data_IF_282077332381
#
_entry.id   IF_282077332381
#
_cell.length_a   1.000
_cell.length_b   1.000
_cell.length_c   1.000
_cell.angle_alpha   90.00
_cell.angle_beta   90.00
_cell.angle_gamma   90.00
#
_symmetry.space_group_name_H-M   'P 1'
#
loop_
_entity.id
_entity.type
_entity.pdbx_description
1 polymer ?
#
# COMPACT_ATOMS: atom_id res chain seq x y z
N UNK A 1 6.44 2.21 26.41
CA UNK A 1 5.84 2.96 25.81
C UNK A 1 4.57 3.14 25.32
N UNK A 2 3.76 3.44 26.52
CA UNK A 2 2.02 3.86 26.24
C UNK A 2 1.86 4.18 25.23
N UNK A 3 1.35 3.19 24.16
CA UNK A 3 0.43 3.77 23.50
C UNK A 3 -0.98 4.38 23.83
N UNK A 4 -0.99 5.96 23.77
CA UNK A 4 -2.26 6.74 23.92
C UNK A 4 -3.55 5.89 23.38
N UNK A 5 -4.08 5.70 24.57
CA UNK A 5 -5.51 5.08 24.04
C UNK A 5 -6.55 6.54 23.74
N UNK A 6 -6.29 7.02 22.36
CA UNK A 6 -6.68 8.31 22.00
C UNK A 6 -8.00 7.62 21.20
N UNK A 7 -9.32 7.64 21.97
CA UNK A 7 -10.49 7.49 21.43
C UNK A 7 -10.88 8.54 20.15
N UNK A 8 -11.10 7.44 19.11
CA UNK A 8 -11.13 7.68 17.75
C UNK A 8 -12.67 8.22 17.54
N UNK A 9 -13.00 9.37 17.64
CA UNK A 9 -14.33 9.64 17.17
C UNK A 9 -14.85 9.17 16.13
N UNK A 10 -15.87 8.67 15.13
CA UNK A 10 -16.43 8.12 14.15
C UNK A 10 -15.93 8.99 12.90
N UNK A 11 -15.56 10.76 13.42
CA UNK A 11 -15.76 11.90 12.58
C UNK A 11 -14.25 11.17 11.92
N UNK A 12 -13.25 10.72 12.47
CA UNK A 12 -12.21 10.45 12.34
C UNK A 12 -12.02 9.74 11.31
N UNK A 13 -12.53 8.37 11.55
CA UNK A 13 -12.70 7.73 10.04
C UNK A 13 -13.08 8.10 8.85
N UNK A 14 -13.71 9.60 8.71
CA UNK A 14 -13.91 9.96 7.47
C UNK A 14 -13.93 10.95 7.08
N UNK A 15 -13.05 11.66 8.23
CA UNK A 15 -12.13 12.56 8.00
C UNK A 15 -11.03 12.59 6.70
N UNK A 16 -10.89 13.83 5.70
CA UNK A 16 -10.10 13.79 4.81
C UNK A 16 -9.38 15.32 4.91
N UNK A 17 -7.93 15.11 4.66
CA UNK A 17 -6.94 16.03 4.74
C UNK A 17 -6.34 16.58 3.13
N UNK A 18 -6.38 17.53 2.97
CA UNK A 18 -5.61 18.12 1.63
C UNK A 18 -4.79 19.19 1.69
N UNK A 19 -3.66 19.16 1.10
CA UNK A 19 -2.38 19.70 1.12
C UNK A 19 -1.88 20.09 -0.19
N UNK A 20 -1.38 21.40 -0.38
CA UNK A 20 -0.68 21.61 -1.70
C UNK A 20 1.04 20.96 -1.54
N UNK A 21 1.63 20.40 -2.43
CA UNK A 21 2.78 19.96 -2.29
C UNK A 21 3.45 20.72 -3.54
N UNK A 22 4.71 21.11 -3.46
CA UNK A 22 5.41 22.06 -4.47
C UNK A 22 6.63 21.68 -4.53
N UNK A 23 7.65 20.61 -5.17
CA UNK A 23 8.42 20.53 -5.43
C UNK A 23 9.51 22.06 -6.04
N UNK A 24 10.73 21.89 -5.61
CA UNK A 24 11.47 23.41 -6.13
C UNK A 24 12.47 22.62 -7.47
N UNK A 25 12.15 23.49 -8.04
CA UNK A 25 13.13 22.63 -9.31
C UNK A 25 14.73 22.57 -8.34
N UNK A 26 15.48 22.90 -7.72
CA UNK A 26 16.34 22.01 -7.35
C UNK A 26 16.34 20.90 -6.40
N UNK A 27 15.28 19.99 -5.62
CA UNK A 27 15.06 19.00 -5.63
C UNK A 27 14.94 18.01 -6.80
N UNK A 28 15.00 18.62 -8.27
CA UNK A 28 14.52 17.92 -9.28
C UNK A 28 15.68 18.25 -10.36
N UNK A 29 16.63 18.11 -10.13
CA UNK A 29 17.75 18.98 -11.40
C UNK A 29 17.57 18.02 -12.86
N UNK A 30 16.85 17.70 -13.16
CA UNK A 30 16.82 16.62 -14.44
C UNK A 30 14.99 17.00 -14.86
N UNK A 31 14.38 17.76 -13.99
CA UNK A 31 13.04 17.51 -14.69
C UNK A 31 12.71 18.25 -16.58
N UNK A 32 12.26 17.54 -17.43
CA UNK A 32 11.64 18.01 -18.40
C UNK A 32 11.33 19.75 -18.40
N UNK A 33 11.37 20.42 -19.48
CA UNK A 33 10.80 21.95 -19.70
C UNK A 33 8.97 21.41 -19.49
N UNK A 34 7.92 22.13 -18.74
CA UNK A 34 6.86 21.95 -18.69
C UNK A 34 6.35 20.70 -17.39
N UNK A 35 7.50 20.10 -16.60
CA UNK A 35 6.65 19.12 -15.55
C UNK A 35 6.26 19.61 -14.62
N UNK A 36 5.10 18.85 -14.13
CA UNK A 36 3.95 19.71 -13.27
C UNK A 36 5.13 19.24 -11.91
N UNK A 37 5.04 20.87 -11.07
CA UNK A 37 5.72 20.82 -9.68
C UNK A 37 4.96 20.74 -8.78
N UNK A 38 3.47 20.33 -8.98
CA UNK A 38 2.68 21.11 -8.07
C UNK A 38 1.36 20.21 -8.03
N UNK A 39 0.97 19.69 -6.87
CA UNK A 39 -0.18 18.58 -7.15
C UNK A 39 -0.68 18.91 -5.40
N UNK A 40 -1.99 18.76 -5.61
CA UNK A 40 -3.03 18.31 -4.21
C UNK A 40 -2.87 16.88 -4.25
N UNK A 41 -2.34 17.04 -2.74
CA UNK A 41 -2.42 16.07 -1.85
C UNK A 41 -3.63 15.71 -1.15
N UNK A 42 -4.14 14.72 -0.95
CA UNK A 42 -5.22 14.55 -0.27
C UNK A 42 -5.03 12.82 0.56
N UNK A 43 -5.30 13.06 2.02
CA UNK A 43 -5.26 11.84 3.09
C UNK A 43 -6.69 11.82 3.50
N UNK A 44 -7.05 10.53 3.30
CA UNK A 44 -8.35 10.16 3.71
C UNK A 44 -7.89 9.26 5.17
N UNK A 45 -8.64 10.02 6.04
CA UNK A 45 -8.31 9.19 7.73
C UNK A 45 -7.36 9.23 8.31
N UNK A 46 -6.57 10.35 8.38
CA UNK A 46 -5.03 10.41 8.57
C UNK A 46 -4.55 9.97 10.27
N UNK A 47 -5.45 10.81 11.20
CA UNK A 47 -5.49 10.34 12.56
C UNK A 47 -5.48 8.85 12.44
N UNK A 48 -6.34 7.94 12.02
CA UNK A 48 -6.59 6.17 11.63
C UNK A 48 -5.21 5.92 11.37
N UNK A 49 -4.72 6.33 10.17
CA UNK A 49 -3.75 5.73 9.90
C UNK A 49 -2.49 6.15 10.23
N UNK A 50 -2.31 7.16 11.05
CA UNK A 50 -1.02 7.23 11.84
C UNK A 50 -1.06 6.67 13.49
N UNK A 51 -2.28 6.68 13.60
CA UNK A 51 -2.70 4.99 14.90
C UNK A 51 -2.12 3.58 14.16
N UNK A 52 -2.57 3.69 13.05
CA UNK A 52 -2.13 1.87 12.45
C UNK A 52 -0.52 1.74 12.05
N UNK A 53 0.18 3.22 11.75
CA UNK A 53 1.15 3.07 11.38
C UNK A 53 1.97 3.11 12.64
N UNK A 54 1.71 3.37 13.83
CA UNK A 54 2.58 3.18 15.08
C UNK A 54 2.58 1.97 15.86
N UNK A 55 1.22 1.08 15.33
CA UNK A 55 0.89 -0.03 15.91
C UNK A 55 2.00 -0.92 15.20
N UNK A 56 2.58 -0.74 14.11
CA UNK A 56 3.85 -1.20 13.18
C UNK A 56 4.91 -0.31 13.58
N UNK A 57 5.15 0.43 14.20
CA UNK A 57 6.29 1.53 14.47
C UNK A 57 7.23 2.09 13.77
N UNK A 58 5.93 2.71 12.82
CA UNK A 58 6.60 3.38 11.29
C UNK A 58 6.56 5.18 11.95
N UNK A 59 7.67 5.53 12.07
CA UNK A 59 7.77 7.07 11.61
C UNK A 59 7.50 7.89 10.40
N UNK A 60 6.30 8.74 11.09
CA UNK A 60 5.64 9.57 10.32
C UNK A 60 6.52 10.13 9.14
N UNK A 61 7.85 10.83 9.40
CA UNK A 61 8.67 11.62 8.63
C UNK A 61 9.02 10.46 7.31
N UNK A 62 9.95 9.41 8.05
CA UNK A 62 10.52 8.26 7.18
C UNK A 62 8.83 8.16 6.14
N UNK A 63 7.57 7.22 6.91
CA UNK A 63 6.95 7.49 5.80
C UNK A 63 6.58 8.29 4.98
N UNK A 64 6.22 9.32 5.19
CA UNK A 64 6.37 10.82 4.62
C UNK A 64 7.44 10.92 3.32
N UNK A 65 8.86 10.86 3.72
CA UNK A 65 9.97 10.98 2.62
C UNK A 65 10.13 9.66 1.54
N UNK A 66 9.18 8.58 2.15
CA UNK A 66 9.32 7.40 1.35
C UNK A 66 8.28 7.80 0.30
N UNK A 67 6.50 7.58 0.35
CA UNK A 67 5.80 7.76 -0.09
C UNK A 67 5.40 9.48 -0.89
N UNK A 68 6.32 10.30 -0.19
CA UNK A 68 6.08 11.71 -0.92
C UNK A 68 7.50 12.08 -1.56
N UNK A 69 8.07 10.92 -2.23
CA UNK A 69 9.07 11.03 -3.42
C UNK A 69 8.66 11.58 -4.65
N UNK A 70 9.25 12.83 -5.20
CA UNK A 70 8.75 12.85 -6.48
C UNK A 70 8.90 11.83 -7.42
N UNK A 71 10.05 11.01 -7.49
CA UNK A 71 10.06 9.58 -8.25
C UNK A 71 8.98 8.58 -7.85
N UNK A 72 8.25 8.43 -6.28
CA UNK A 72 7.28 8.02 -6.21
C UNK A 72 5.97 8.47 -7.23
N UNK A 73 5.93 9.73 -7.18
CA UNK A 73 4.41 9.91 -7.18
C UNK A 73 4.29 10.26 -8.95
N UNK A 74 5.74 10.39 -9.42
CA UNK A 74 5.85 10.49 -11.00
C UNK A 74 4.91 8.51 -11.22
N UNK A 75 6.25 7.77 -10.97
CA UNK A 75 5.42 6.45 -11.35
C UNK A 75 3.71 6.29 -10.79
N UNK A 76 3.28 6.65 -9.96
CA UNK A 76 2.19 6.57 -9.84
C UNK A 76 1.37 7.36 -10.62
N UNK A 77 1.73 8.91 -10.73
CA UNK A 77 0.83 9.21 -12.23
C UNK A 77 1.09 8.55 -13.19
N UNK A 78 1.99 7.97 -14.17
CA UNK A 78 2.68 7.33 -14.89
C UNK A 78 1.48 5.62 -15.22
N UNK A 79 1.22 5.26 -13.94
CA UNK A 79 0.70 3.92 -13.86
C UNK A 79 -1.12 4.10 -13.77
N UNK A 80 -1.51 4.93 -14.77
CA UNK A 80 -3.04 5.37 -14.80
C UNK A 80 -4.19 4.63 -15.21
N UNK A 81 -3.37 3.21 -15.51
CA UNK A 81 -4.29 2.18 -15.43
C UNK A 81 -4.67 1.48 -14.23
N UNK A 82 -5.77 1.66 -13.80
CA UNK A 82 -6.04 1.07 -12.31
C UNK A 82 -6.23 -0.06 -12.51
N UNK A 83 -5.70 -1.22 -11.63
CA UNK A 83 -5.90 -3.00 -11.01
C UNK A 83 -4.74 -3.43 -11.73
N UNK A 84 -3.53 -3.68 -11.98
CA UNK A 84 -2.33 -4.27 -12.33
C UNK A 84 -1.13 -4.06 -12.14
N UNK A 85 -0.97 -3.20 -11.50
CA UNK A 85 0.86 -2.64 -10.48
C UNK A 85 0.84 -2.09 -9.28
N UNK A 86 1.70 -2.88 -8.60
CA UNK A 86 1.75 -2.50 -7.22
C UNK A 86 3.06 -1.76 -7.90
N UNK A 87 3.69 -0.83 -7.31
CA UNK A 87 4.63 0.18 -6.94
C UNK A 87 5.65 -0.57 -5.40
N UNK A 88 6.57 -0.50 -5.55
CA UNK A 88 7.61 -0.60 -4.41
C UNK A 88 8.02 0.75 -4.52
N UNK A 89 8.16 1.33 -2.90
CA UNK A 89 8.63 2.22 -2.39
C UNK A 89 10.37 2.29 -2.66
N UNK A 90 10.95 3.62 -2.96
CA UNK A 90 12.76 3.59 -2.69
C UNK A 90 13.29 2.98 -1.74
N UNK A 91 12.95 2.33 -0.67
CA UNK A 91 13.63 1.75 0.16
C UNK A 91 12.83 0.31 0.83
N UNK A 92 11.73 0.08 -0.29
CA UNK A 92 11.63 -1.32 -0.11
C UNK A 92 10.34 -1.89 0.95
N UNK A 93 10.09 -0.70 1.67
CA UNK A 93 9.50 -1.28 2.72
C UNK A 93 7.43 -1.09 2.84
N UNK A 94 7.62 -0.38 1.82
CA UNK A 94 6.28 -0.07 1.43
C UNK A 94 5.83 -0.14 -0.39
N UNK A 95 4.93 -1.37 -0.26
CA UNK A 95 3.76 -1.23 -1.64
C UNK A 95 2.77 -0.54 -1.40
N UNK A 96 2.86 0.08 -3.05
CA UNK A 96 1.42 1.39 -3.69
C UNK A 96 1.09 1.16 -4.33
N UNK A 97 0.06 0.91 -4.19
CA UNK A 97 -1.12 0.23 -5.03
C UNK A 97 -2.09 1.34 -5.80
N UNK A 98 -2.24 1.85 -6.87
CA UNK A 98 -3.14 2.30 -7.55
C UNK A 98 -4.90 1.71 -7.57
N UNK A 99 -5.57 2.55 -7.14
CA UNK A 99 -7.15 2.49 -7.13
C UNK A 99 -8.28 2.61 -7.86
N UNK A 100 -9.46 1.71 -7.74
CA UNK A 100 -10.17 2.86 -8.43
C UNK A 100 -11.07 3.76 -7.44
N UNK A 101 -11.86 5.03 -7.16
CA UNK A 101 -12.16 5.45 -6.57
C UNK A 101 -13.44 4.78 -5.56
N UNK A 102 -14.16 3.59 -6.01
CA UNK A 102 -14.80 2.50 -6.12
C UNK A 102 -14.20 1.76 -4.66
N UNK A 103 -12.78 1.25 -4.96
CA UNK A 103 -12.08 0.45 -3.74
C UNK A 103 -11.83 1.30 -2.49
N UNK A 104 -11.60 2.62 -2.95
CA UNK A 104 -11.04 3.81 -2.09
C UNK A 104 -12.42 3.74 -1.03
N UNK A 105 -13.65 3.44 -1.69
CA UNK A 105 -15.31 3.65 -0.73
C UNK A 105 -15.21 2.56 0.10
N UNK A 106 -14.79 1.38 -0.33
CA UNK A 106 -14.50 -0.10 -0.14
C UNK A 106 -13.42 0.00 1.31
N UNK A 107 -12.45 0.15 1.18
CA UNK A 107 -11.43 0.36 2.41
C UNK A 107 -11.92 1.82 3.23
N UNK A 108 -12.09 2.48 3.06
CA UNK A 108 -12.50 3.29 4.10
C UNK A 108 -13.81 3.07 4.83
N UNK A 109 -14.72 2.29 4.05
CA UNK A 109 -16.23 1.78 4.56
C UNK A 109 -15.72 0.23 5.76
N UNK A 110 -14.62 -0.24 5.46
CA UNK A 110 -14.57 -1.14 6.48
C UNK A 110 -13.23 -0.90 7.69
N UNK A 111 -12.74 0.47 7.30
CA UNK A 111 -11.45 0.80 8.23
C UNK A 111 -11.74 0.78 9.55
N UNK A 112 -13.34 0.95 10.34
CA UNK A 112 -13.04 0.65 11.58
C UNK A 112 -13.05 -0.86 12.30
N UNK A 113 -13.49 -1.38 11.43
CA UNK A 113 -13.35 -3.26 11.62
C UNK A 113 -12.01 -3.72 11.26
N UNK A 114 -11.63 -2.85 10.48
CA UNK A 114 -9.74 -3.19 10.28
C UNK A 114 -8.96 -2.80 10.89
N UNK A 115 -9.28 -1.67 11.42
CA UNK A 115 -8.13 -0.68 12.74
C UNK A 115 -8.57 -1.81 13.97
N UNK A 116 -10.00 -2.09 14.23
CA UNK A 116 -9.93 -3.13 15.41
C UNK A 116 -9.10 -4.60 15.46
N UNK A 117 -9.75 -5.26 14.17
CA UNK A 117 -9.26 -6.32 13.93
C UNK A 117 -7.54 -6.24 14.02
N UNK A 118 -6.80 -4.70 13.35
CA UNK A 118 -5.37 -5.06 13.91
C UNK A 118 -5.09 -4.86 15.60
N UNK A 119 -5.29 -3.84 15.87
CA UNK A 119 -5.53 -4.07 17.45
C UNK A 119 -5.52 -5.00 18.17
N UNK A 120 -6.84 -6.34 17.84
CA UNK A 120 -6.85 -7.46 18.43
C UNK A 120 -5.52 -8.73 18.07
N UNK A 121 -5.59 -8.80 16.84
CA UNK A 121 -4.87 -9.92 16.09
C UNK A 121 -3.52 -9.20 15.52
N UNK A 122 -2.25 -8.89 16.29
CA UNK A 122 -1.04 -8.46 16.05
C UNK A 122 -0.49 -9.30 14.71
N UNK A 123 -0.73 -10.91 15.11
CA UNK A 123 -0.69 -11.69 13.98
C UNK A 123 -1.23 -12.05 12.71
N UNK A 124 -2.43 -10.97 11.94
CA UNK A 124 -3.10 -10.91 11.46
C UNK A 124 -1.99 -11.37 9.58
N UNK A 125 -2.79 -11.85 9.12
CA UNK A 125 -2.47 -12.25 7.75
C UNK A 125 -2.72 -11.28 6.54
N UNK A 126 -3.46 -10.34 7.16
CA UNK A 126 -4.32 -9.37 6.30
C UNK A 126 -2.80 -8.22 6.23
N UNK A 127 -2.80 -7.85 4.66
CA UNK A 127 -1.51 -6.95 4.51
C UNK A 127 -2.00 -5.74 5.28
N UNK A 128 -1.13 -5.05 5.93
CA UNK A 128 -1.51 -3.77 6.56
C UNK A 128 -1.06 -2.73 5.56
N UNK A 129 -2.61 -1.70 5.84
CA UNK A 129 -2.74 -0.23 5.53
C UNK A 129 -2.19 0.97 5.91
N UNK A 130 -1.37 1.51 5.45
CA UNK A 130 -0.65 2.55 6.21
C UNK A 130 -1.19 3.79 5.64
N UNK A 131 -1.73 3.45 4.69
CA UNK A 131 -2.46 5.26 4.22
C UNK A 131 -3.80 5.36 2.75
N UNK A 132 -4.17 6.02 2.70
CA UNK A 132 -4.93 5.83 1.71
C UNK A 132 -5.24 7.53 1.12
N UNK A 133 -4.39 7.58 -0.52
CA UNK A 133 -3.95 9.08 -0.30
C UNK A 133 -4.52 8.96 -1.80
N UNK A 134 -4.60 10.49 -2.83
CA UNK A 134 -4.69 10.89 -3.77
C UNK A 134 -3.95 12.11 -3.82
N UNK A 135 -3.34 12.11 -5.11
CA UNK A 135 -2.98 12.99 -5.78
C UNK A 135 -3.72 13.35 -7.12
N UNK A 136 -3.39 14.74 -7.23
CA UNK A 136 -4.32 15.43 -8.46
C UNK A 136 -3.11 15.99 -8.85
N UNK A 137 -2.03 16.23 -10.06
CA UNK A 137 -0.91 17.40 -10.71
C UNK A 137 -1.92 18.24 -11.49
N UNK A 138 -1.57 19.44 -11.26
CA UNK A 138 -2.32 21.16 -12.11
C UNK A 138 -2.19 20.02 -13.47
N UNK A 139 -3.55 20.37 -13.72
CA UNK A 139 -3.42 20.00 -15.28
C UNK A 139 -3.55 18.68 -15.51
N UNK A 140 -3.59 17.47 -14.45
CA UNK A 140 -3.57 16.20 -14.36
C UNK A 140 -4.99 15.50 -13.99
N UNK A 141 -5.16 14.22 -14.59
CA UNK A 141 -6.11 12.94 -13.51
C UNK A 141 -5.63 13.11 -12.28
N UNK A 142 -6.84 12.73 -11.38
CA UNK A 142 -6.77 12.42 -10.28
C UNK A 142 -6.53 10.93 -9.84
N UNK A 143 -4.89 10.51 -9.27
CA UNK A 143 -5.15 9.11 -9.19
C UNK A 143 -5.42 8.58 -7.38
N UNK A 144 -5.92 7.52 -7.33
CA UNK A 144 -6.12 7.35 -6.08
C UNK A 144 -5.39 6.03 -6.02
N UNK A 145 -4.63 5.82 -4.73
CA UNK A 145 -3.61 4.63 -4.53
C UNK A 145 -3.93 4.38 -2.77
N UNK A 146 -3.41 3.36 -2.25
CA UNK A 146 -3.41 3.02 -1.17
C UNK A 146 -1.91 2.50 -0.56
N UNK A 147 -0.85 2.79 0.36
CA UNK A 147 0.59 2.33 0.46
C UNK A 147 -0.02 1.20 1.43
N UNK A 148 0.90 -0.19 1.60
CA UNK A 148 0.85 -0.87 2.60
C UNK A 148 2.21 -1.70 2.60
N UNK A 149 1.87 -2.75 3.43
CA UNK A 149 3.76 -3.46 3.80
C UNK A 149 3.81 -4.33 2.63
N UNK A 150 5.44 -3.83 2.30
CA UNK A 150 6.07 -4.83 0.99
C UNK A 150 5.80 -6.16 2.06
N UNK A 151 4.99 -7.21 1.33
CA UNK A 151 4.92 -8.68 1.86
C UNK A 151 6.42 -9.37 1.81
N UNK A 152 7.08 -9.03 0.54
CA UNK A 152 8.04 -9.47 -0.17
C UNK A 152 9.66 -8.82 0.65
N UNK A 153 9.79 -7.98 1.34
CA UNK A 153 10.79 -7.66 2.29
C UNK A 153 11.28 -8.43 3.43
N UNK A 154 12.19 -9.21 2.63
CA UNK A 154 12.86 -10.06 3.37
C UNK A 154 14.94 -10.28 3.23
N UNK A 155 15.22 -11.02 4.14
CA UNK A 155 16.62 -10.92 3.18
C UNK A 155 16.85 -11.95 2.97
N UNK A 156 16.15 -13.10 2.72
CA UNK A 156 15.92 -14.01 2.61
C UNK A 156 15.68 -14.14 0.56
N UNK A 157 16.72 -15.15 -0.01
CA UNK A 157 16.63 -15.47 -1.59
C UNK A 157 15.00 -15.95 -1.49
N UNK A 158 13.85 -15.46 -1.92
CA UNK A 158 12.65 -15.93 -2.53
C UNK A 158 12.56 -16.41 -3.69
N UNK A 159 12.80 -18.22 -4.18
CA UNK A 159 12.73 -18.89 -5.09
C UNK A 159 11.79 -18.38 -6.02
N UNK A 160 10.76 -18.73 -5.60
CA UNK A 160 9.69 -18.99 -6.21
C UNK A 160 8.23 -17.91 -5.41
N UNK A 161 7.33 -16.87 -6.16
CA UNK A 161 6.44 -15.84 -5.60
C UNK A 161 5.18 -17.05 -5.71
N UNK A 162 4.22 -16.84 -5.26
CA UNK A 162 2.67 -17.40 -5.86
C UNK A 162 1.64 -16.10 -5.21
N UNK A 163 0.59 -15.63 -6.11
CA UNK A 163 -0.76 -14.91 -6.15
C UNK A 163 -1.84 -16.60 -5.94
N UNK A 164 -2.62 -16.59 -5.02
CA UNK A 164 -3.40 -17.75 -4.77
C UNK A 164 -4.35 -17.29 -4.37
N UNK A 165 -5.52 -18.07 -5.29
CA UNK A 165 -7.33 -17.45 -5.02
C UNK A 165 -7.88 -18.69 -4.99
N UNK A 166 -7.52 -20.07 -5.20
CA UNK A 166 -8.56 -21.23 -5.16
C UNK A 166 -8.87 -21.27 -6.36
N UNK A 167 -8.71 -20.49 -7.23
CA UNK A 167 -9.50 -21.12 -8.17
C UNK A 167 -8.46 -21.14 -9.79
N UNK A 168 -9.22 -21.60 -10.92
CA UNK A 168 -8.52 -21.42 -12.28
C UNK A 168 -8.86 -20.43 -12.60
N UNK A 169 -9.69 -19.81 -12.46
CA UNK A 169 -10.20 -19.10 -13.78
C UNK A 169 -9.72 -17.11 -13.53
N UNK A 170 -9.71 -17.30 -14.87
CA UNK A 170 -8.72 -15.60 -14.83
C UNK A 170 -7.53 -15.49 -14.39
N UNK A 171 -6.95 -16.85 -14.23
CA UNK A 171 -5.18 -16.96 -13.47
C UNK A 171 -4.72 -17.50 -14.72
N UNK A 172 -4.80 -17.94 -15.97
CA UNK A 172 -3.58 -18.38 -16.96
C UNK A 172 -3.26 -17.29 -17.78
N UNK A 173 -3.69 -16.11 -17.95
CA UNK A 173 -3.19 -14.77 -19.04
C UNK A 173 -2.51 -13.97 -18.87
N UNK A 174 -2.25 -14.10 -17.12
CA UNK A 174 -1.63 -12.48 -16.89
C UNK A 174 -0.46 -12.84 -16.32
N UNK A 175 0.61 -13.26 -16.04
CA UNK A 175 1.86 -13.47 -15.75
C UNK A 175 2.71 -11.91 -14.83
N UNK A 176 2.32 -11.72 -13.67
CA UNK A 176 2.54 -10.52 -13.27
C UNK A 176 4.24 -10.86 -12.85
N UNK A 177 4.79 -9.68 -12.81
CA UNK A 177 6.30 -9.72 -12.41
C UNK A 177 6.23 -8.68 -11.49
N UNK A 178 6.85 -8.92 -10.24
CA UNK A 178 6.98 -8.36 -9.45
C UNK A 178 8.86 -8.30 -8.95
N UNK A 179 9.67 -6.89 -9.45
CA UNK A 179 10.80 -6.95 -9.52
C UNK A 179 11.15 -7.69 -10.88
N UNK A 180 12.17 -8.85 -10.70
CA UNK A 180 12.60 -9.84 -11.89
C UNK A 180 11.58 -11.19 -11.78
N UNK A 181 11.55 -11.38 -10.88
CA UNK A 181 10.60 -12.62 -10.35
C UNK A 181 9.19 -12.56 -10.77
N UNK A 182 8.78 -13.95 -11.76
CA UNK A 182 6.98 -13.71 -12.08
C UNK A 182 6.47 -14.15 -11.05
N UNK A 183 5.66 -13.77 -10.70
CA UNK A 183 4.56 -14.20 -9.66
C UNK A 183 3.38 -15.40 -10.36
N UNK A 184 3.45 -16.48 -9.71
CA UNK A 184 3.36 -17.62 -10.00
C UNK A 184 1.46 -17.74 -9.56
N UNK A 185 0.73 -18.69 -10.14
CA UNK A 185 -0.38 -18.34 -9.78
C UNK A 185 -1.28 -20.16 -9.98
N UNK A 186 -2.18 -20.19 -9.32
CA UNK A 186 -2.92 -21.39 -8.89
C UNK A 186 -2.11 -22.84 -9.89
N UNK A 187 -2.57 -22.35 -11.57
CA UNK A 187 -2.39 -23.63 -12.29
C UNK A 187 -0.91 -23.55 -12.33
N UNK A 188 0.20 -23.06 -12.06
CA UNK A 188 1.28 -23.14 -11.60
C UNK A 188 1.87 -23.71 -10.53
N UNK A 189 0.58 -24.05 -9.78
CA UNK A 189 0.98 -24.54 -7.79
C UNK A 189 1.50 -25.32 -7.90
N UNK A 190 2.43 -26.69 -8.10
CA UNK A 190 3.02 -27.77 -8.79
C UNK A 190 3.62 -28.32 -7.52
N UNK A 191 3.47 -27.63 -6.48
CA UNK A 191 4.48 -27.88 -4.79
C UNK A 191 3.37 -28.80 -3.95
N UNK A 192 3.63 -29.33 -2.81
CA UNK A 192 2.95 -29.33 -1.55
C UNK A 192 4.10 -29.69 -0.41
N UNK A 193 4.11 -28.32 0.74
CA UNK A 193 4.82 -28.21 1.83
C UNK A 193 4.25 -28.68 2.64
N UNK A 194 4.83 -29.37 3.75
CA UNK A 194 4.48 -29.53 5.21
C UNK A 194 4.65 -28.69 5.92
N UNK A 195 3.89 -28.49 6.67
CA UNK A 195 4.19 -26.91 7.76
C UNK A 195 4.50 -27.76 9.44
N UNK A 196 5.52 -27.64 9.74
CA UNK A 196 5.04 -28.11 11.15
C UNK A 196 3.95 -27.92 11.94
N UNK A 197 3.37 -29.09 12.70
CA UNK A 197 1.62 -29.05 13.07
C UNK A 197 1.29 -27.85 13.74
N UNK A 198 2.51 -27.03 14.53
CA UNK A 198 2.04 -26.12 15.48
C UNK A 198 1.96 -24.72 14.60
N UNK A 199 2.79 -24.11 13.31
CA UNK A 199 2.80 -23.58 12.95
C UNK A 199 1.00 -23.87 11.82
N UNK A 200 0.95 -24.71 11.25
CA UNK A 200 -0.27 -25.25 10.65
C UNK A 200 -1.06 -24.94 11.57
N UNK A 201 -1.40 -25.39 12.93
CA UNK A 201 -2.31 -25.00 13.28
C UNK A 201 -2.89 -23.01 13.41
N UNK A 202 -1.54 -22.59 14.26
CA UNK A 202 -1.99 -21.15 14.38
C UNK A 202 -2.12 -20.44 12.87
N UNK A 203 -2.07 -20.84 12.03
CA UNK A 203 -2.13 -20.68 10.18
C UNK A 203 -3.76 -20.73 10.08
N UNK A 204 -4.54 -21.51 10.32
CA UNK A 204 -5.65 -22.02 9.71
C UNK A 204 -6.68 -22.07 10.64
N UNK A 205 -6.51 -21.36 12.08
CA UNK A 205 -7.40 -21.53 13.32
C UNK A 205 -7.34 -20.31 13.89
#
# INVERSE_FOLDING_TARGET
MELSEKELSSAEFKATRSNWIQYSKEHCKHLPPGSVTEFKWKDYSPAVFRLIQELEKIDNNEYEQSICSDDTVRKVCSLARPGSMCLLSKDDRFTIKTLRKSEVKVIIGMLPSYYCHLKKFSNTMLNRLYGVHVVKPVGGMKVYFVVGSNIFQSDKLMHKCYDLKGSLQGRSDNKLRLREKLILKDPDFDFRFYLDPLIRHQLLL
#
